data_IF_899289170527
#
_entry.id   IF_899289170527
#
_cell.length_a   1.000
_cell.length_b   1.000
_cell.length_c   1.000
_cell.angle_alpha   90.00
_cell.angle_beta   90.00
_cell.angle_gamma   90.00
#
_symmetry.space_group_name_H-M   'P 1'
#
loop_
_entity.id
_entity.type
_entity.pdbx_description
1 polymer ?
#
# COMPACT_ATOMS: atom_id res chain seq x y z
N UNK A 1 -48.61 26.12 -20.65
CA UNK A 1 -46.73 26.32 -20.50
C UNK A 1 -47.06 26.96 -18.88
N UNK A 2 -45.94 26.19 -18.19
CA UNK A 2 -45.32 26.01 -16.94
C UNK A 2 -44.64 25.28 -17.13
N UNK A 3 -43.26 24.96 -15.67
CA UNK A 3 -42.54 24.19 -15.92
C UNK A 3 -42.53 22.96 -15.08
N UNK A 4 -41.57 22.05 -14.84
CA UNK A 4 -40.26 22.20 -14.64
C UNK A 4 -39.44 20.83 -14.82
N UNK A 5 -38.11 21.41 -14.07
CA UNK A 5 -37.05 20.15 -13.36
C UNK A 5 -36.07 20.28 -14.05
N UNK A 6 -35.03 21.28 -14.13
CA UNK A 6 -33.24 20.55 -14.01
C UNK A 6 -33.80 19.15 -12.83
N UNK A 7 -33.30 17.92 -13.53
CA UNK A 7 -32.97 16.65 -12.73
C UNK A 7 -31.45 16.58 -12.99
N UNK A 8 -30.26 16.77 -12.29
CA UNK A 8 -29.49 16.35 -12.72
C UNK A 8 -29.29 14.57 -13.15
N UNK A 9 -29.33 14.08 -14.08
CA UNK A 9 -29.06 12.56 -14.20
C UNK A 9 -28.38 12.37 -13.40
N UNK A 10 -28.55 10.89 -12.73
CA UNK A 10 -27.44 10.16 -11.95
C UNK A 10 -26.65 9.23 -12.86
N UNK A 11 -25.10 9.97 -12.35
CA UNK A 11 -24.23 9.43 -13.26
C UNK A 11 -24.22 8.10 -13.84
N UNK A 12 -24.36 8.06 -15.23
CA UNK A 12 -24.72 6.55 -16.00
C UNK A 12 -23.54 6.80 -16.75
N UNK A 13 -22.49 6.86 -15.85
CA UNK A 13 -21.04 6.25 -16.45
C UNK A 13 -21.01 4.48 -16.91
N UNK A 14 -21.50 4.70 -17.68
CA UNK A 14 -21.69 2.88 -18.68
C UNK A 14 -20.80 3.50 -19.85
N UNK A 15 -19.20 3.02 -19.98
CA UNK A 15 -18.56 2.33 -21.18
C UNK A 15 -17.42 3.51 -21.99
N UNK A 16 -16.43 4.16 -21.54
CA UNK A 16 -15.28 4.32 -22.31
C UNK A 16 -14.16 3.11 -21.41
N UNK A 17 -14.24 2.10 -21.68
CA UNK A 17 -13.45 1.01 -21.12
C UNK A 17 -12.21 1.77 -22.15
N UNK A 18 -11.61 2.14 -21.53
CA UNK A 18 -10.22 2.31 -21.69
C UNK A 18 -9.36 1.47 -21.51
N UNK A 19 -8.19 0.91 -21.81
CA UNK A 19 -7.58 -0.53 -21.32
C UNK A 19 -6.49 0.03 -20.57
N UNK A 20 -6.05 1.42 -20.27
CA UNK A 20 -5.34 2.30 -19.09
C UNK A 20 -6.06 2.47 -17.85
N UNK A 21 -7.43 2.71 -18.28
CA UNK A 21 -8.21 2.84 -17.18
C UNK A 21 -8.73 1.57 -15.71
N UNK A 22 -8.41 0.41 -16.54
CA UNK A 22 -8.57 -0.59 -15.49
C UNK A 22 -7.76 -0.87 -14.56
N UNK A 23 -6.26 -0.33 -14.15
CA UNK A 23 -5.45 -0.06 -13.60
C UNK A 23 -5.91 0.95 -12.20
N UNK A 24 -6.77 1.69 -12.98
CA UNK A 24 -6.69 3.00 -11.54
C UNK A 24 -8.62 3.34 -11.02
N UNK A 25 -9.31 2.14 -11.35
CA UNK A 25 -10.46 1.99 -10.20
C UNK A 25 -9.82 2.74 -8.53
N UNK A 26 -10.77 3.12 -8.03
CA UNK A 26 -10.42 3.58 -6.58
C UNK A 26 -9.79 2.24 -5.77
N UNK A 27 -10.25 1.08 -6.06
CA UNK A 27 -10.07 0.59 -5.33
C UNK A 27 -8.54 -0.20 -5.47
N UNK A 28 -8.31 -0.24 -6.48
CA UNK A 28 -6.82 -0.42 -6.92
C UNK A 28 -5.47 0.52 -6.22
N UNK A 29 -5.98 1.83 -6.31
CA UNK A 29 -5.95 2.83 -5.56
C UNK A 29 -5.09 2.21 -4.25
N UNK A 30 -6.68 1.93 -3.77
CA UNK A 30 -6.11 1.86 -2.18
C UNK A 30 -5.63 0.51 -1.66
N UNK A 31 -5.55 -0.68 -2.86
CA UNK A 31 -4.93 -1.43 -3.00
C UNK A 31 -3.23 -1.29 -2.59
N UNK A 32 -3.31 -0.44 -3.91
CA UNK A 32 -1.46 -0.34 -4.09
C UNK A 32 -0.93 0.75 -2.80
N UNK A 33 -1.83 1.93 -2.10
CA UNK A 33 -1.42 2.47 -1.00
C UNK A 33 -0.85 1.66 -0.19
N UNK A 34 -1.85 0.27 0.17
CA UNK A 34 -1.47 0.15 1.49
C UNK A 34 -0.47 -0.74 1.19
N UNK A 35 -0.36 -1.40 0.06
CA UNK A 35 0.46 -2.51 -0.33
C UNK A 35 2.20 -1.87 -0.14
N UNK A 36 2.46 -0.78 -0.79
CA UNK A 36 3.25 0.39 -1.14
C UNK A 36 3.78 1.02 0.57
N UNK A 37 2.78 0.84 1.48
CA UNK A 37 3.12 1.88 2.67
C UNK A 37 4.24 0.83 3.62
N UNK A 38 4.75 -0.32 3.36
CA UNK A 38 5.68 -1.21 3.50
C UNK A 38 6.71 -0.55 3.45
N UNK A 39 7.47 -0.10 4.74
CA UNK A 39 9.57 0.01 4.77
C UNK A 39 10.29 -0.97 4.57
N UNK A 40 9.81 -2.11 3.34
CA UNK A 40 10.59 -3.23 3.03
C UNK A 40 11.93 -2.41 2.27
N UNK A 41 12.33 -1.44 2.61
CA UNK A 41 13.75 -0.94 1.56
C UNK A 41 15.09 -1.07 2.56
N UNK A 42 16.32 -1.37 1.86
CA UNK A 42 17.41 -1.28 2.16
C UNK A 42 17.76 -0.62 3.11
N UNK A 43 17.14 0.27 3.16
CA UNK A 43 17.56 1.91 3.84
C UNK A 43 16.55 1.84 5.08
N UNK A 44 15.49 0.63 5.31
CA UNK A 44 15.18 0.78 6.70
C UNK A 44 15.92 -0.48 7.65
N UNK A 45 16.48 -1.70 6.85
CA UNK A 45 17.41 -1.96 7.35
C UNK A 45 18.96 -1.17 8.04
N UNK A 46 19.05 -0.27 7.30
CA UNK A 46 20.23 0.44 7.49
C UNK A 46 20.36 1.34 8.99
N UNK A 47 19.04 1.98 9.14
CA UNK A 47 18.52 2.59 9.95
C UNK A 47 18.49 1.54 11.42
N UNK A 48 17.47 0.64 10.82
CA UNK A 48 17.35 -0.56 11.94
C UNK A 48 18.91 -1.01 12.51
N UNK A 49 19.54 -1.36 12.01
CA UNK A 49 21.11 -1.71 12.24
C UNK A 49 22.09 -0.29 12.82
N UNK A 50 21.74 0.80 12.11
CA UNK A 50 22.19 2.13 12.99
C UNK A 50 21.88 2.39 14.58
N UNK A 51 20.18 2.30 14.69
CA UNK A 51 19.34 2.84 15.89
C UNK A 51 19.81 1.61 16.67
N UNK A 52 19.77 0.44 16.47
CA UNK A 52 19.28 -0.83 17.64
C UNK A 52 20.69 -1.32 18.01
N UNK A 53 21.83 -1.25 16.78
CA UNK A 53 22.82 -1.19 16.60
C UNK A 53 23.90 -0.64 17.28
N UNK A 54 23.46 0.71 18.10
CA UNK A 54 24.05 1.68 18.26
C UNK A 54 23.61 1.66 19.66
N UNK A 55 22.18 1.32 20.61
CA UNK A 55 21.86 0.63 21.52
C UNK A 55 22.74 -0.86 21.80
N UNK A 56 22.48 -1.62 21.06
CA UNK A 56 22.97 -3.36 21.50
C UNK A 56 24.00 -3.40 20.10
N UNK A 57 25.58 -2.68 20.47
CA UNK A 57 26.63 -3.22 19.49
C UNK A 57 27.02 -4.33 19.04
N UNK A 58 26.84 -5.60 20.20
CA UNK A 58 27.06 -6.96 20.76
C UNK A 58 25.82 -7.40 19.39
N UNK A 59 24.46 -7.03 19.27
CA UNK A 59 23.35 -7.57 18.61
C UNK A 59 23.27 -6.88 17.41
N UNK A 60 24.55 -6.32 16.93
CA UNK A 60 24.74 -5.75 15.18
C UNK A 60 24.61 -6.76 14.39
N UNK A 61 25.62 -7.88 14.27
CA UNK A 61 25.35 -9.04 13.54
C UNK A 61 24.27 -9.70 13.64
N UNK A 62 23.38 -9.83 14.49
CA UNK A 62 22.10 -10.48 14.05
C UNK A 62 21.46 -9.66 13.23
N UNK A 63 21.15 -8.07 13.66
CA UNK A 63 20.57 -7.12 13.20
C UNK A 63 20.50 -7.29 11.60
N UNK A 64 21.87 -7.25 11.38
CA UNK A 64 22.54 -7.01 9.60
C UNK A 64 22.13 -8.58 9.04
N UNK A 65 22.09 -9.85 9.70
CA UNK A 65 21.90 -11.12 9.53
C UNK A 65 20.64 -11.50 8.87
N UNK A 66 19.36 -10.88 9.62
CA UNK A 66 18.28 -11.20 9.90
C UNK A 66 17.48 -10.48 9.23
N UNK A 67 18.21 -8.74 9.09
CA UNK A 67 17.39 -7.23 8.14
C UNK A 67 17.54 -8.15 6.81
N UNK A 68 17.42 -8.70 5.98
CA UNK A 68 17.08 -8.58 4.86
C UNK A 68 15.69 -9.91 4.67
N UNK A 69 15.61 -10.51 5.74
CA UNK A 69 14.43 -11.85 5.88
C UNK A 69 13.12 -11.09 6.91
N UNK A 70 13.49 -10.24 7.77
CA UNK A 70 12.79 -9.14 8.28
C UNK A 70 12.44 -7.95 7.02
N UNK A 71 12.71 -7.87 6.14
CA UNK A 71 12.48 -7.10 4.67
C UNK A 71 11.37 -7.62 4.22
N UNK A 72 11.43 -8.93 3.26
CA UNK A 72 10.25 -9.80 3.22
C UNK A 72 9.71 -10.03 3.82
N UNK A 73 9.92 -10.39 5.70
CA UNK A 73 8.39 -10.27 5.89
C UNK A 73 7.44 -9.06 6.33
N UNK A 74 8.44 -8.35 6.06
CA UNK A 74 7.51 -6.89 6.52
C UNK A 74 6.63 -6.53 5.31
N UNK A 75 7.21 -6.86 4.14
CA UNK A 75 6.64 -6.60 2.68
C UNK A 75 5.63 -7.49 2.36
N UNK A 76 5.56 -9.00 2.99
CA UNK A 76 4.14 -9.86 3.26
C UNK A 76 3.43 -9.35 3.88
N UNK A 77 3.59 -9.04 5.51
CA UNK A 77 2.64 -7.94 6.20
C UNK A 77 1.88 -7.25 5.76
N UNK A 78 2.92 -6.16 4.92
CA UNK A 78 2.12 -5.08 3.72
C UNK A 78 1.20 -4.84 3.03
N UNK A 79 1.53 -6.60 2.40
CA UNK A 79 0.48 -7.22 1.08
C UNK A 79 -0.73 -7.92 2.08
N UNK A 80 -0.62 -8.32 2.98
CA UNK A 80 -1.59 -8.86 4.02
C UNK A 80 -2.52 -7.84 4.76
N UNK A 81 -2.26 -6.42 5.02
CA UNK A 81 -2.92 -5.45 5.40
C UNK A 81 -4.30 -5.28 4.16
N UNK A 82 -2.84 -4.53 3.00
CA UNK A 82 -4.01 -4.41 1.83
C UNK A 82 -4.93 -5.27 1.43
N UNK A 83 -4.82 -6.70 1.67
CA UNK A 83 -5.86 -7.54 1.60
C UNK A 83 -6.93 -7.51 1.91
N UNK A 84 -6.63 -7.36 3.65
CA UNK A 84 -7.60 -7.16 5.08
C UNK A 84 -8.38 -6.09 4.35
N UNK A 85 -8.12 -4.87 4.12
CA UNK A 85 -8.43 -3.74 3.93
C UNK A 85 -9.47 -3.81 2.95
N UNK A 86 -9.08 -4.15 1.65
CA UNK A 86 -10.14 -4.56 0.51
C UNK A 86 -11.11 -5.76 0.86
N UNK A 87 -10.86 -6.71 1.63
CA UNK A 87 -12.00 -7.55 2.38
C UNK A 87 -13.06 -7.24 2.71
N UNK A 88 -12.66 -5.52 3.40
CA UNK A 88 -13.57 -4.81 4.72
C UNK A 88 -14.06 -3.78 3.87
N UNK A 89 -14.16 -3.70 2.57
CA UNK A 89 -14.64 -2.22 1.65
C UNK A 89 -15.18 -3.00 0.33
#
# INVERSE_FOLDING_TARGET
>A
MSPPCHRPLPYRQSGASNPSTELTSARSVVIATYALAGFANFSSIAIQVGGIGAIAPERRSDLSRLGPRAMIAGSFAAFMTACVVVALI
#
